data_IF_896191400938
#
_entry.id   IF_896191400938
#
_cell.length_a   1.000
_cell.length_b   1.000
_cell.length_c   1.000
_cell.angle_alpha   90.00
_cell.angle_beta   90.00
_cell.angle_gamma   90.00
#
_symmetry.space_group_name_H-M   'P 1'
#
loop_
_entity.id
_entity.type
_entity.pdbx_description
1 polymer ?
#
# COMPACT_ATOMS: atom_id res chain seq x y z
N UNK A 1 -23.13 -5.65 16.93
CA UNK A 1 -22.63 -5.84 17.63
C UNK A 1 -20.80 -4.48 16.67
N UNK A 2 -20.45 -3.63 17.03
CA UNK A 2 -19.75 -3.05 16.64
C UNK A 2 -18.47 -3.57 16.50
N UNK A 3 -17.54 -3.47 15.48
CA UNK A 3 -16.28 -4.16 15.49
C UNK A 3 -14.96 -3.25 15.12
N UNK A 4 -14.13 -3.00 16.28
CA UNK A 4 -13.32 -2.01 15.79
C UNK A 4 -12.60 -2.56 14.87
N UNK A 5 -12.14 -2.23 13.95
CA UNK A 5 -10.79 -2.21 12.74
C UNK A 5 -9.58 -1.58 13.10
N UNK A 6 -8.79 -2.18 13.54
CA UNK A 6 -7.86 -1.14 13.78
C UNK A 6 -6.71 -1.17 12.71
N UNK A 7 -5.78 -0.29 12.58
CA UNK A 7 -5.12 -0.37 11.38
C UNK A 7 -3.77 0.35 12.35
N UNK A 8 -2.98 -0.21 12.29
CA UNK A 8 -1.66 -0.10 12.34
C UNK A 8 -0.87 0.41 11.05
N UNK A 9 -0.40 1.43 10.68
CA UNK A 9 0.44 1.34 9.38
C UNK A 9 1.26 1.45 10.21
N UNK A 10 2.83 1.26 9.32
CA UNK A 10 4.14 1.43 10.06
C UNK A 10 4.15 2.28 8.73
N UNK A 11 4.88 2.82 9.42
CA UNK A 11 5.56 3.53 7.92
C UNK A 11 6.47 3.11 8.07
N UNK A 12 6.99 3.10 6.78
CA UNK A 12 8.49 2.40 6.29
C UNK A 12 9.14 3.42 6.26
N UNK A 13 9.44 4.51 6.80
CA UNK A 13 10.23 5.29 6.79
C UNK A 13 10.64 5.79 7.90
N UNK A 14 11.45 5.47 8.20
CA UNK A 14 12.07 5.49 9.36
C UNK A 14 13.38 6.49 9.01
N UNK A 15 13.44 7.61 9.14
CA UNK A 15 14.21 7.96 8.62
C UNK A 15 14.98 8.92 9.59
N UNK A 16 15.52 8.34 10.06
CA UNK A 16 16.87 9.15 10.51
C UNK A 16 16.21 10.48 10.64
N UNK A 17 17.02 11.30 10.96
CA UNK A 17 17.06 12.76 11.23
C UNK A 17 16.55 13.46 10.01
N UNK A 18 16.17 13.10 8.94
CA UNK A 18 15.62 13.96 7.83
C UNK A 18 14.35 14.24 7.80
N UNK A 19 14.06 15.67 7.97
CA UNK A 19 13.10 16.08 7.98
C UNK A 19 11.74 15.63 6.51
N UNK A 20 12.31 15.32 5.78
CA UNK A 20 11.32 15.13 4.69
C UNK A 20 10.79 13.85 4.33
N UNK A 21 9.51 13.65 4.56
CA UNK A 21 8.80 12.83 3.85
C UNK A 21 8.58 13.06 2.29
N UNK A 22 8.75 12.04 1.78
CA UNK A 22 8.55 12.37 0.24
C UNK A 22 7.41 11.90 -0.17
N UNK A 23 6.37 10.81 0.58
CA UNK A 23 5.59 10.26 0.57
C UNK A 23 4.46 10.28 1.60
N UNK A 24 3.26 11.07 2.02
CA UNK A 24 2.73 10.80 2.96
C UNK A 24 1.38 9.77 2.50
N UNK A 25 0.89 9.16 3.54
CA UNK A 25 -0.27 8.01 3.27
C UNK A 25 -1.09 8.45 4.40
N UNK A 26 -2.09 8.35 3.17
CA UNK A 26 -3.51 8.05 3.95
C UNK A 26 -4.15 6.99 3.30
N UNK A 27 -5.19 6.65 4.67
CA UNK A 27 -5.65 5.64 4.33
C UNK A 27 -7.21 5.32 4.82
N UNK A 28 -8.06 4.19 3.90
CA UNK A 28 -9.66 4.38 4.33
C UNK A 28 -10.26 3.13 4.16
N UNK A 29 -11.00 2.06 4.94
CA UNK A 29 -11.71 1.09 5.22
C UNK A 29 -13.25 1.33 5.10
N UNK A 30 -13.68 0.64 4.03
CA UNK A 30 -14.98 0.83 4.32
C UNK A 30 -15.66 -0.45 3.68
N UNK A 31 -16.58 -0.52 4.95
CA UNK A 31 -16.90 -1.81 5.16
C UNK A 31 -18.23 -2.60 3.92
N UNK A 32 -18.04 -3.40 3.17
CA UNK A 32 -19.16 -3.93 2.76
C UNK A 32 -20.26 -4.44 2.66
N UNK A 33 -19.63 -5.92 3.88
CA UNK A 33 -20.80 -6.49 4.22
C UNK A 33 -20.18 -6.71 5.85
N UNK A 34 -20.59 -7.86 6.30
CA UNK A 34 -20.60 -7.98 7.41
C UNK A 34 -18.96 -9.08 7.75
N UNK A 35 -18.54 -9.32 6.75
CA UNK A 35 -16.90 -9.79 6.50
C UNK A 35 -16.34 -9.28 5.68
N UNK A 36 -16.61 -8.59 4.34
CA UNK A 36 -15.86 -7.40 3.43
C UNK A 36 -15.63 -6.67 4.02
N UNK A 37 -14.53 -6.02 3.51
CA UNK A 37 -14.31 -4.50 3.25
C UNK A 37 -13.33 -4.28 2.42
N UNK A 38 -13.49 -3.11 1.89
CA UNK A 38 -12.69 -2.26 0.93
C UNK A 38 -11.62 -1.39 1.22
N UNK A 39 -9.84 -1.90 1.14
CA UNK A 39 -9.28 -1.07 1.79
C UNK A 39 -8.66 -0.20 0.63
N UNK A 40 -8.37 0.95 1.04
CA UNK A 40 -7.29 1.68 0.15
C UNK A 40 -6.53 2.93 0.87
N UNK A 41 -5.25 2.93 -0.04
CA UNK A 41 -4.47 3.63 0.04
C UNK A 41 -4.30 4.76 -0.42
N UNK A 42 -3.82 6.03 -0.15
CA UNK A 42 -3.14 6.92 -1.24
C UNK A 42 -2.12 7.89 -0.62
N UNK A 43 -1.80 7.72 -1.79
CA UNK A 43 -0.17 8.06 -1.56
C UNK A 43 0.15 9.63 -1.81
N UNK A 44 0.38 10.89 -1.32
CA UNK A 44 0.94 11.97 -1.59
C UNK A 44 2.19 11.85 -1.82
N UNK A 45 2.81 12.19 -2.95
CA UNK A 45 4.50 12.37 -3.51
C UNK A 45 4.64 13.67 -3.60
N UNK A 46 6.00 14.25 -2.91
CA UNK A 46 6.44 15.47 -2.76
C UNK A 46 7.16 15.51 -4.37
N UNK A 47 6.81 16.77 -5.08
CA UNK A 47 7.05 16.58 -6.39
C UNK A 47 8.67 17.05 -6.21
N UNK A 48 8.94 15.83 -7.38
CA UNK A 48 10.52 16.00 -7.84
C UNK A 48 10.66 14.28 -6.96
N UNK A 49 9.61 13.54 -6.63
CA UNK A 49 10.11 12.38 -5.99
C UNK A 49 9.24 11.56 -7.16
N UNK A 50 9.19 10.30 -6.93
CA UNK A 50 8.61 8.63 -7.21
C UNK A 50 8.23 8.06 -6.49
N UNK A 51 7.08 7.50 -6.31
CA UNK A 51 7.02 6.51 -5.78
C UNK A 51 6.89 4.92 -6.99
N UNK A 52 7.29 3.90 -6.54
CA UNK A 52 7.47 2.88 -7.33
C UNK A 52 5.94 2.05 -7.42
N UNK A 53 5.63 1.29 -8.68
CA UNK A 53 4.16 0.45 -8.81
C UNK A 53 4.74 -0.76 -8.32
N UNK A 54 4.24 -1.17 -7.71
CA UNK A 54 4.30 -2.85 -7.31
C UNK A 54 4.61 -3.66 -8.36
N UNK A 55 4.08 -3.33 -9.39
CA UNK A 55 4.61 -3.91 -10.68
C UNK A 55 6.49 -3.79 -11.35
N UNK A 56 7.10 -2.53 -10.68
CA UNK A 56 8.12 -2.04 -11.19
C UNK A 56 8.77 -3.21 -11.06
N UNK A 57 10.14 -3.29 -12.07
CA UNK A 57 11.11 -4.04 -11.41
C UNK A 57 11.86 -4.50 -10.24
N UNK A 58 11.95 -5.51 -9.91
CA UNK A 58 12.89 -5.02 -8.22
C UNK A 58 14.43 -4.96 -8.40
N UNK A 59 14.87 -5.46 -9.98
CA UNK A 59 16.01 -5.07 -10.12
C UNK A 59 16.40 -3.22 -10.24
N UNK A 60 15.81 -2.68 -10.20
CA UNK A 60 15.96 -0.89 -10.09
C UNK A 60 15.27 -0.88 -8.95
N UNK A 61 14.97 0.30 -8.66
CA UNK A 61 14.04 1.01 -7.43
C UNK A 61 13.33 0.05 -6.64
N UNK A 62 13.02 -0.16 -5.09
CA UNK A 62 12.21 -0.77 -4.59
C UNK A 62 10.74 -0.51 -4.43
N UNK A 63 9.67 -1.25 -5.25
CA UNK A 63 8.64 -1.72 -5.55
C UNK A 63 7.47 -1.16 -4.29
N UNK A 64 6.80 -0.64 -4.27
CA UNK A 64 5.75 -0.09 -3.43
C UNK A 64 5.38 -1.97 -2.90
N UNK A 65 4.91 -2.27 -2.30
CA UNK A 65 4.62 -3.80 -1.28
C UNK A 65 3.44 -3.09 -0.32
N UNK A 66 3.13 -4.26 -0.37
CA UNK A 66 1.75 -4.36 1.16
C UNK A 66 2.09 -5.71 1.45
N UNK A 67 1.60 -5.37 2.95
CA UNK A 67 1.52 -6.85 3.74
C UNK A 67 0.74 -7.45 4.64
N UNK A 68 0.12 -7.85 4.92
CA UNK A 68 -0.75 -8.18 5.81
C UNK A 68 0.30 -9.10 6.80
N UNK A 69 -0.27 -8.22 8.26
CA UNK A 69 0.10 -9.20 9.39
C UNK A 69 -0.81 -10.15 10.42
N UNK A 70 -0.26 -11.11 10.48
CA UNK A 70 -1.27 -11.77 11.23
C UNK A 70 -1.32 -12.84 10.41
N UNK A 71 -1.83 -14.29 11.08
CA UNK A 71 -2.52 -15.39 10.62
C UNK A 71 -3.41 -15.28 9.25
N UNK A 72 -2.43 -15.66 7.82
CA UNK A 72 -3.55 -15.60 6.51
C UNK A 72 -4.41 -16.53 6.27
N UNK A 73 -4.63 -17.61 7.42
CA UNK A 73 -6.08 -18.21 7.47
C UNK A 73 -6.91 -17.67 7.60
N UNK A 74 -6.98 -16.59 8.65
CA UNK A 74 -8.13 -15.35 9.07
C UNK A 74 -8.73 -15.13 7.70
N UNK A 75 -8.54 -14.40 6.90
CA UNK A 75 -8.84 -13.83 5.86
C UNK A 75 -8.16 -14.07 4.41
N UNK A 76 -8.92 -13.59 3.37
CA UNK A 76 -8.45 -13.88 1.81
C UNK A 76 -8.20 -12.06 1.26
N UNK A 77 -7.10 -12.05 0.99
CA UNK A 77 -6.80 -10.84 0.35
C UNK A 77 -5.50 -11.48 -1.11
N UNK A 78 -5.71 -10.76 -1.96
CA UNK A 78 -5.26 -10.39 -3.04
C UNK A 78 -3.34 -10.30 -2.88
N UNK A 79 -2.27 -11.08 -3.28
CA UNK A 79 -1.09 -9.90 -2.68
C UNK A 79 -1.05 -8.81 -3.40
N UNK A 80 -1.38 -8.47 -4.66
CA UNK A 80 -1.25 -7.53 -4.91
C UNK A 80 -2.72 -6.44 -4.94
N UNK A 81 -2.43 -5.29 -4.90
CA UNK A 81 -3.78 -4.42 -4.86
C UNK A 81 -3.90 -3.83 -5.71
N UNK A 82 -5.09 -3.03 -6.67
CA UNK A 82 -5.38 -2.52 -7.01
C UNK A 82 -4.63 -1.58 -7.54
N UNK A 83 -4.01 -0.49 -8.12
CA UNK A 83 -3.36 0.14 -8.20
C UNK A 83 -3.58 1.62 -9.76
N UNK A 84 -3.56 2.82 -9.57
CA UNK A 84 -3.72 3.54 -10.97
C UNK A 84 -2.67 3.45 -12.26
N UNK A 85 -2.82 3.95 -13.21
CA UNK A 85 -2.06 3.48 -14.03
C UNK A 85 -0.96 4.17 -14.14
N UNK A 86 0.35 3.35 -13.90
CA UNK A 86 1.77 4.21 -13.86
C UNK A 86 2.23 4.47 -14.80
N UNK A 87 3.05 5.70 -14.66
CA UNK A 87 4.35 5.80 -15.68
C UNK A 87 5.40 4.60 -16.06
N UNK A 88 5.86 5.16 -17.04
CA UNK A 88 6.76 4.11 -17.77
C UNK A 88 8.09 5.21 -17.82
N UNK A 89 9.09 4.61 -17.52
CA UNK A 89 10.21 5.96 -17.54
C UNK A 89 11.47 5.40 -17.65
N UNK A 90 12.19 5.62 -18.27
CA UNK A 90 13.55 4.82 -18.09
C UNK A 90 14.68 5.08 -17.05
N UNK A 91 15.61 4.86 -16.63
CA UNK A 91 16.01 5.25 -15.54
C UNK A 91 17.51 4.74 -15.88
N UNK A 92 18.55 6.27 -15.95
CA UNK A 92 19.38 6.29 -15.79
C UNK A 92 20.19 5.44 -15.44
N UNK A 93 20.25 5.38 -13.84
CA UNK A 93 21.15 4.86 -12.63
C UNK A 93 20.90 3.50 -12.92
N UNK A 94 19.27 3.12 -13.00
CA UNK A 94 19.36 1.67 -13.29
C UNK A 94 19.72 0.68 -14.56
N UNK A 95 19.50 1.64 -15.43
CA UNK A 95 19.44 1.48 -17.02
C UNK A 95 18.21 0.50 -17.10
N UNK A 96 17.23 0.68 -17.03
CA UNK A 96 16.00 -0.04 -17.37
C UNK A 96 14.64 0.83 -17.20
N UNK A 97 13.34 0.34 -17.77
CA UNK A 97 12.77 1.03 -18.19
C UNK A 97 11.94 0.73 -15.90
N UNK A 98 11.53 1.57 -15.32
CA UNK A 98 10.77 1.47 -14.42
C UNK A 98 9.47 2.09 -14.30
N UNK A 99 8.79 1.55 -13.43
CA UNK A 99 7.13 2.26 -13.18
C UNK A 99 7.20 2.55 -11.88
N UNK A 100 6.19 4.07 -12.08
CA UNK A 100 6.54 4.70 -11.21
C UNK A 100 5.11 5.73 -11.33
N UNK A 101 4.81 6.67 -9.74
CA UNK A 101 3.85 7.78 -10.08
C UNK A 101 4.53 8.87 -9.34
N UNK A 102 4.17 9.84 -9.90
CA UNK A 102 4.20 11.71 -9.76
C UNK A 102 3.16 11.95 -8.82
N UNK A 103 3.49 12.56 -8.09
CA UNK A 103 2.46 13.46 -7.33
C UNK A 103 1.40 13.12 -6.57
N UNK A 104 0.56 11.96 -7.22
CA UNK A 104 -0.57 10.49 -6.36
C UNK A 104 -0.40 9.38 -6.67
N UNK A 105 -0.60 8.82 -5.63
CA UNK A 105 -0.98 7.27 -6.39
C UNK A 105 -2.25 6.42 -5.13
N UNK A 106 -3.09 5.81 -5.94
CA UNK A 106 -4.14 4.96 -5.03
C UNK A 106 -4.24 3.82 -5.37
N UNK A 107 -4.82 3.03 -4.02
CA UNK A 107 -4.00 1.37 -4.29
C UNK A 107 -5.26 0.85 -3.63
N UNK A 108 -5.94 -0.08 -3.70
CA UNK A 108 -6.77 -0.65 -2.96
C UNK A 108 -7.44 -2.02 -2.99
N UNK A 109 -7.57 -2.79 -2.54
CA UNK A 109 -7.94 -3.98 -1.93
C UNK A 109 -9.66 -4.19 -1.62
N UNK A 110 -10.10 -5.37 -2.09
CA UNK A 110 -11.20 -5.82 -1.00
C UNK A 110 -10.64 -7.25 -0.36
N UNK A 111 -10.75 -6.79 0.79
CA UNK A 111 -10.72 -8.46 2.02
C UNK A 111 -11.95 -8.91 2.56
N UNK A 112 -11.42 -10.39 2.37
CA UNK A 112 -12.59 -10.59 3.07
C UNK A 112 -12.57 -11.55 4.57
N UNK A 113 -13.21 -11.41 5.77
CA UNK A 113 -12.07 -11.85 7.08
C UNK A 113 -12.97 -13.73 6.99
N UNK A 114 -12.49 -14.44 7.00
CA UNK A 114 -12.77 -15.54 7.30
C UNK A 114 -13.46 -15.99 8.34
N UNK A 115 -13.75 -15.02 9.67
CA UNK A 115 -14.39 -15.41 10.98
C UNK A 115 -14.66 -13.66 11.00
N UNK A 116 -16.24 -13.67 11.44
CA UNK A 116 -16.28 -11.91 11.43
C UNK A 116 -16.23 -11.64 12.81
N UNK A 117 -15.32 -12.64 13.75
CA UNK A 117 -15.02 -12.01 14.91
C UNK A 117 -13.60 -11.33 14.52
N UNK A 118 -12.68 -11.85 13.88
CA UNK A 118 -12.09 -11.36 13.44
C UNK A 118 -11.62 -9.48 13.17
N UNK A 119 -10.06 -8.95 13.46
CA UNK A 119 -9.89 -7.85 13.39
C UNK A 119 -9.00 -7.87 12.46
N UNK A 120 -8.78 -6.75 11.71
CA UNK A 120 -7.97 -6.37 10.78
C UNK A 120 -7.45 -5.09 10.88
N UNK A 121 -5.85 -5.90 11.96
CA UNK A 121 -5.41 -4.83 12.64
C UNK A 121 -3.95 -4.11 12.25
N UNK A 122 -3.41 -5.38 11.02
CA UNK A 122 -1.86 -4.70 11.17
C UNK A 122 -1.84 -4.60 9.29
N UNK A 123 -1.26 -3.63 9.04
CA UNK A 123 -0.97 -3.32 7.82
C UNK A 123 0.47 -2.75 7.14
N UNK A 124 1.22 -3.51 6.76
CA UNK A 124 3.08 -2.55 6.48
C UNK A 124 2.66 -2.46 4.88
N UNK A 125 3.52 -1.39 4.46
CA UNK A 125 3.44 -0.81 3.43
C UNK A 125 4.71 -0.54 3.15
#
# INVERSE_FOLDING_TARGET
MTRNILFSLISIFSLNSQDIEPVEWEYDVNKINDTEYNISFSASILEGWKLYSQFSPDEGALPTSFSFIGDTSDFEADELFNEDDYIVGFDNVFKMDLYYYENEANFNQNVKLLDEDLNLSLIHI
#
